data_IF_324272446660
#
_entry.id   IF_324272446660
#
_cell.length_a   1.000
_cell.length_b   1.000
_cell.length_c   1.000
_cell.angle_alpha   90.00
_cell.angle_beta   90.00
_cell.angle_gamma   90.00
#
_symmetry.space_group_name_H-M   'P 1'
#
loop_
_entity.id
_entity.type
_entity.pdbx_description
1 polymer ?
#
# COMPACT_ATOMS: atom_id res chain seq x y z
N UNK A 1 7.13 -6.40 -26.91
CA UNK A 1 5.84 -6.15 -25.95
C UNK A 1 5.96 -5.10 -25.67
N UNK A 2 5.02 -4.07 -25.63
CA UNK A 2 5.29 -2.87 -25.15
C UNK A 2 5.52 -2.72 -23.64
N UNK A 3 5.73 -2.03 -22.79
CA UNK A 3 5.64 -2.04 -21.27
C UNK A 3 3.92 -1.94 -21.09
N UNK A 4 3.68 -1.26 -21.71
CA UNK A 4 2.09 -1.36 -21.49
C UNK A 4 0.94 -2.26 -21.29
N UNK A 5 1.63 -3.26 -22.64
CA UNK A 5 0.95 -4.34 -22.28
C UNK A 5 1.23 -5.59 -21.21
N UNK A 6 2.64 -5.54 -21.04
CA UNK A 6 3.04 -6.33 -20.28
C UNK A 6 2.88 -6.12 -19.12
N UNK A 7 2.37 -4.71 -18.53
CA UNK A 7 1.61 -4.41 -17.40
C UNK A 7 0.27 -5.09 -17.35
N UNK A 8 -0.49 -4.97 -18.23
CA UNK A 8 -2.05 -5.17 -18.13
C UNK A 8 -2.13 -6.65 -18.22
N UNK A 9 -1.28 -7.48 -18.82
CA UNK A 9 -0.87 -9.10 -18.78
C UNK A 9 0.30 -9.41 -17.45
N UNK A 10 0.74 -8.68 -16.55
CA UNK A 10 1.08 -8.55 -15.11
C UNK A 10 0.11 -8.96 -14.49
N UNK A 11 -0.93 -7.44 -14.40
CA UNK A 11 -2.27 -7.85 -13.45
C UNK A 11 -3.57 -8.38 -13.77
N UNK A 12 -3.52 -9.46 -14.81
CA UNK A 12 -4.49 -10.56 -14.91
C UNK A 12 -3.30 -11.68 -14.22
N UNK A 13 -1.96 -11.65 -14.05
CA UNK A 13 -1.60 -12.87 -13.61
C UNK A 13 -1.35 -12.45 -12.24
N UNK A 14 -1.28 -11.62 -11.63
CA UNK A 14 -1.49 -10.71 -10.34
C UNK A 14 -3.06 -11.77 -9.51
N UNK A 15 -3.87 -11.19 -10.81
CA UNK A 15 -5.81 -11.77 -10.63
C UNK A 15 -5.97 -13.53 -10.00
N UNK A 16 -4.86 -13.95 -10.86
CA UNK A 16 -4.87 -15.86 -10.78
C UNK A 16 -4.36 -15.61 -9.84
N UNK A 17 -2.78 -15.30 -9.62
CA UNK A 17 -2.07 -15.13 -8.63
C UNK A 17 -2.64 -15.47 -7.01
N UNK A 18 -3.70 -14.38 -7.08
CA UNK A 18 -4.35 -13.67 -5.76
C UNK A 18 -5.15 -14.91 -5.79
N UNK A 19 -6.75 -15.51 -6.85
CA UNK A 19 -7.53 -16.62 -6.61
C UNK A 19 -6.98 -17.98 -6.01
N UNK A 20 -5.74 -18.30 -6.68
CA UNK A 20 -4.74 -19.55 -6.47
C UNK A 20 -4.69 -19.78 -5.15
N UNK A 21 -4.59 -18.35 -4.38
CA UNK A 21 -3.89 -18.46 -2.25
C UNK A 21 -1.93 -18.36 -3.19
N UNK A 22 -1.50 -18.26 -4.41
CA UNK A 22 -0.36 -18.56 -4.28
C UNK A 22 0.52 -16.77 -4.30
N UNK A 23 0.96 -16.95 -3.26
CA UNK A 23 1.76 -15.85 -2.29
C UNK A 23 2.82 -15.55 -2.80
N UNK A 24 3.97 -16.69 -3.60
CA UNK A 24 4.65 -16.26 -3.82
C UNK A 24 5.17 -15.93 -5.46
N UNK A 25 3.71 -16.43 -6.58
CA UNK A 25 3.52 -15.96 -7.30
C UNK A 25 3.50 -14.27 -7.67
N UNK A 26 2.15 -13.81 -6.17
CA UNK A 26 1.87 -13.00 -6.13
C UNK A 26 2.43 -11.51 -5.89
N UNK A 27 3.23 -11.78 -4.88
CA UNK A 27 4.35 -11.13 -4.73
C UNK A 27 5.31 -10.88 -6.07
N UNK A 28 6.01 -11.96 -6.59
CA UNK A 28 6.33 -11.68 -7.78
C UNK A 28 5.77 -10.75 -9.18
N UNK A 29 4.44 -10.64 -8.60
CA UNK A 29 3.57 -9.67 -9.92
C UNK A 29 3.64 -8.39 -9.39
N UNK A 30 3.72 -8.21 -8.15
CA UNK A 30 4.19 -6.95 -7.31
C UNK A 30 4.93 -6.43 -7.65
N UNK A 31 6.58 -7.12 -7.24
CA UNK A 31 7.99 -6.92 -8.04
C UNK A 31 7.95 -6.04 -9.20
N UNK A 32 7.61 -7.40 -10.18
CA UNK A 32 7.07 -6.82 -11.53
C UNK A 32 6.46 -5.18 -11.79
N UNK A 33 5.21 -5.63 -11.23
CA UNK A 33 4.76 -4.38 -11.32
C UNK A 33 5.89 -2.60 -11.10
N UNK A 34 6.20 -3.29 -9.77
CA UNK A 34 6.97 -2.00 -9.70
C UNK A 34 8.16 -1.79 -10.55
N UNK A 35 8.74 -2.54 -11.23
CA UNK A 35 10.29 -2.11 -12.43
C UNK A 35 9.23 -1.52 -13.32
N UNK A 36 8.32 -2.22 -14.10
CA UNK A 36 7.60 -1.45 -14.92
C UNK A 36 6.85 -0.39 -14.89
N UNK A 37 6.40 0.15 -13.69
CA UNK A 37 6.24 1.42 -12.86
C UNK A 37 7.28 2.66 -13.26
N UNK A 38 8.63 2.27 -12.67
CA UNK A 38 9.71 2.48 -12.63
C UNK A 38 10.47 3.04 -14.11
N UNK A 39 10.14 2.31 -15.31
CA UNK A 39 10.32 2.42 -16.55
C UNK A 39 9.37 3.84 -17.08
N UNK A 40 8.14 3.31 -16.65
CA UNK A 40 7.07 4.64 -17.09
C UNK A 40 7.95 5.87 -16.62
N UNK A 41 7.64 5.99 -14.83
CA UNK A 41 7.64 7.31 -14.06
C UNK A 41 9.16 7.43 -13.50
N UNK A 42 10.34 8.59 -14.16
CA UNK A 42 11.48 8.32 -13.83
C UNK A 42 11.51 9.05 -12.56
N UNK A 43 11.97 8.76 -11.77
CA UNK A 43 11.57 9.46 -10.36
C UNK A 43 10.76 8.67 -9.19
N UNK A 44 9.72 7.96 -9.21
CA UNK A 44 8.79 7.31 -8.75
C UNK A 44 9.28 6.43 -7.59
N UNK A 45 10.67 6.24 -7.43
CA UNK A 45 11.66 5.51 -6.42
C UNK A 45 12.84 6.79 -6.12
N UNK A 46 12.25 7.38 -4.46
CA UNK A 46 13.66 8.53 -3.98
C UNK A 46 14.04 8.07 -3.23
N UNK A 47 15.54 8.05 -2.81
CA UNK A 47 16.13 7.19 -1.73
C UNK A 47 16.02 7.04 -0.72
N UNK A 48 15.14 7.58 -0.07
CA UNK A 48 14.56 7.38 1.49
C UNK A 48 13.56 5.74 0.70
N UNK A 49 13.05 5.95 -0.12
CA UNK A 49 11.63 4.78 -0.99
C UNK A 49 12.57 3.21 -0.97
N UNK A 50 13.82 3.94 -1.80
CA UNK A 50 14.85 2.70 -2.05
C UNK A 50 15.19 2.11 -0.94
N UNK A 51 15.59 2.63 0.12
CA UNK A 51 16.46 2.25 1.52
C UNK A 51 15.49 1.43 2.00
N UNK A 52 14.33 1.61 2.30
CA UNK A 52 13.14 1.17 2.48
C UNK A 52 13.21 -0.17 1.99
N UNK A 53 12.73 -0.42 0.74
CA UNK A 53 12.58 -1.31 -0.10
C UNK A 53 13.84 -2.46 -0.07
N UNK A 54 14.59 -1.88 -0.30
CA UNK A 54 16.45 -2.79 0.06
C UNK A 54 16.33 -3.47 1.45
N UNK A 55 15.67 -2.48 2.65
CA UNK A 55 15.69 -3.52 3.73
C UNK A 55 15.00 -4.24 3.68
N UNK A 56 13.79 -4.07 3.52
CA UNK A 56 12.52 -5.22 3.70
C UNK A 56 12.18 -6.21 2.41
N UNK A 57 13.29 -6.28 1.31
CA UNK A 57 13.22 -7.22 -0.05
C UNK A 57 13.54 -8.66 0.79
N UNK A 58 14.76 -9.15 2.03
CA UNK A 58 14.62 -10.52 2.42
C UNK A 58 13.08 -10.87 3.08
N UNK A 59 12.18 -9.58 3.95
CA UNK A 59 11.31 -10.38 4.36
C UNK A 59 9.77 -10.54 3.50
N UNK A 60 9.44 -10.64 2.53
CA UNK A 60 8.77 -9.89 1.73
C UNK A 60 8.75 -10.73 0.25
N UNK A 61 7.71 -11.31 -0.07
CA UNK A 61 7.30 -11.94 -1.33
C UNK A 61 7.12 -10.99 -2.64
N UNK A 62 6.90 -9.75 -2.04
CA UNK A 62 6.80 -8.45 -3.19
C UNK A 62 6.56 -7.35 -2.57
N UNK A 63 6.54 -5.94 -2.82
CA UNK A 63 6.56 -4.84 -2.30
C UNK A 63 6.37 -3.72 -3.76
N UNK A 64 5.58 -2.65 -3.34
CA UNK A 64 5.20 -1.98 -4.23
C UNK A 64 4.98 -0.42 -3.49
N UNK A 65 4.92 0.78 -4.23
CA UNK A 65 4.41 2.54 -3.40
C UNK A 65 2.71 1.88 -4.15
N UNK A 66 1.65 2.47 -3.43
CA UNK A 66 0.79 2.79 -3.99
C UNK A 66 0.70 3.92 -4.62
N UNK A 67 -0.40 4.44 -5.26
CA UNK A 67 -0.55 5.57 -6.46
C UNK A 67 0.24 5.81 -7.07
N UNK A 68 0.43 7.31 -7.70
CA UNK A 68 1.44 7.60 -8.36
C UNK A 68 2.97 7.05 -8.43
N UNK A 69 3.66 7.11 -6.96
CA UNK A 69 4.84 6.76 -6.47
C UNK A 69 5.41 7.95 -5.45
N UNK A 70 7.10 7.84 -5.54
CA UNK A 70 7.47 9.23 -4.78
C UNK A 70 7.02 9.44 -3.43
N UNK A 71 6.70 8.61 -3.20
CA UNK A 71 6.05 8.54 -1.20
C UNK A 71 4.88 8.01 -1.38
N UNK A 72 4.58 8.59 0.00
CA UNK A 72 3.10 7.96 0.74
C UNK A 72 3.03 6.29 1.41
N UNK A 73 2.33 5.72 0.88
CA UNK A 73 2.38 3.96 0.88
C UNK A 73 2.76 3.42 0.55
N UNK A 74 4.14 2.66 1.12
CA UNK A 74 4.52 1.25 0.67
C UNK A 74 3.29 -0.05 1.54
N UNK A 75 2.96 -0.73 0.24
CA UNK A 75 2.42 -2.22 0.54
C UNK A 75 3.66 -3.27 0.35
N UNK A 76 3.31 -4.05 1.09
CA UNK A 76 4.18 -5.12 1.38
C UNK A 76 3.54 -6.46 1.65
N UNK A 77 4.05 -7.71 0.80
CA UNK A 77 3.29 -9.32 1.52
C UNK A 77 4.57 -9.52 1.98
N UNK A 78 4.09 -9.95 3.30
CA UNK A 78 5.31 -10.78 4.26
C UNK A 78 5.49 -12.14 4.23
N UNK A 79 6.39 -12.90 4.21
CA UNK A 79 6.80 -14.07 3.97
C UNK A 79 6.02 -14.84 5.03
N UNK A 80 6.01 -14.31 6.17
CA UNK A 80 5.64 -14.92 7.09
C UNK A 80 3.88 -14.06 7.85
N UNK A 81 3.00 -14.95 8.70
CA UNK A 81 1.92 -13.98 9.01
C UNK A 81 2.44 -13.03 10.22
N UNK A 82 1.59 -12.46 10.70
CA UNK A 82 1.71 -11.56 11.91
C UNK A 82 3.69 -10.44 12.10
N UNK A 83 3.99 -10.45 11.08
CA UNK A 83 5.45 -9.43 11.19
C UNK A 83 5.42 -8.33 11.17
N UNK A 84 4.12 -7.76 11.72
CA UNK A 84 4.04 -6.25 11.81
C UNK A 84 5.14 -5.63 12.63
N UNK A 85 5.70 -6.42 13.77
CA UNK A 85 6.44 -5.92 14.88
C UNK A 85 7.46 -6.34 14.65
N UNK A 86 8.17 -6.84 13.62
CA UNK A 86 9.22 -7.84 13.66
C UNK A 86 9.50 -6.63 12.08
N UNK A 87 8.64 -6.08 11.53
CA UNK A 87 9.02 -4.91 10.25
C UNK A 87 9.56 -3.53 10.89
N UNK A 88 8.38 -3.67 12.09
CA UNK A 88 8.66 -1.88 12.49
C UNK A 88 9.93 -1.78 13.35
N UNK A 89 10.44 -2.81 14.03
CA UNK A 89 11.50 -2.78 14.66
C UNK A 89 12.67 -3.33 13.59
N UNK A 90 12.48 -3.56 12.57
CA UNK A 90 13.72 -3.56 11.74
C UNK A 90 14.04 -2.01 10.93
N UNK A 91 12.56 -1.42 10.35
CA UNK A 91 13.15 -0.09 10.44
C UNK A 91 13.10 0.88 10.86
N UNK A 92 12.76 0.81 12.95
CA UNK A 92 13.41 1.84 13.78
C UNK A 92 15.07 1.65 13.75
N UNK A 93 15.41 0.34 13.21
CA UNK A 93 16.64 -0.09 13.93
C UNK A 93 17.84 0.39 12.55
N UNK A 94 17.07 0.74 11.46
CA UNK A 94 17.51 0.95 10.07
C UNK A 94 17.79 2.40 10.18
N UNK A 95 19.35 3.29 10.35
CA UNK A 95 19.60 4.82 10.15
C UNK A 95 18.74 5.50 8.97
N UNK A 96 18.09 6.28 9.19
CA UNK A 96 17.13 7.20 8.19
C UNK A 96 15.59 6.95 8.14
N UNK A 97 15.27 5.55 8.72
CA UNK A 97 14.16 5.50 8.43
C UNK A 97 13.07 5.04 9.56
N UNK A 98 13.48 5.70 10.88
CA UNK A 98 13.20 6.13 12.16
C UNK A 98 11.93 6.86 12.25
N UNK A 99 11.82 7.01 11.01
CA UNK A 99 9.98 7.99 10.74
C UNK A 99 9.27 7.11 10.14
N UNK A 100 9.58 5.90 9.41
CA UNK A 100 8.55 4.75 9.26
C UNK A 100 7.33 4.97 10.29
N UNK A 101 5.92 4.19 10.03
CA UNK A 101 5.24 3.30 11.20
C UNK A 101 4.77 2.73 9.85
N UNK A 102 4.11 1.50 10.53
CA UNK A 102 3.73 0.35 10.35
C UNK A 102 2.37 -0.18 9.92
N UNK A 103 1.64 -0.41 9.71
CA UNK A 103 0.10 -0.29 9.83
C UNK A 103 -0.15 -2.06 9.22
N UNK A 104 -1.10 -2.30 9.88
CA UNK A 104 -2.05 -3.57 9.44
C UNK A 104 -2.96 -3.16 8.34
N UNK A 105 -3.31 -3.83 7.31
CA UNK A 105 -3.78 -3.79 5.77
C UNK A 105 -4.97 -4.58 6.70
N UNK A 106 -6.16 -4.05 6.36
CA UNK A 106 -7.70 -4.93 6.19
C UNK A 106 -8.24 -4.48 4.85
N UNK A 107 -9.48 -5.50 4.50
CA UNK A 107 -10.11 -5.76 3.42
C UNK A 107 -11.52 -5.02 3.83
N UNK A 108 -12.03 -3.77 3.88
CA UNK A 108 -13.61 -3.58 4.26
C UNK A 108 -13.98 -3.28 2.92
N UNK A 109 -14.62 -4.56 2.59
CA UNK A 109 -15.83 -4.97 1.37
C UNK A 109 -17.30 -4.19 1.74
N UNK A 110 -17.84 -2.97 2.62
CA UNK A 110 -18.89 -2.66 2.60
C UNK A 110 -18.58 -1.14 1.80
N UNK A 111 -19.67 -1.31 0.84
CA UNK A 111 -19.88 0.37 -0.06
C UNK A 111 -20.30 1.55 0.85
N UNK A 112 -19.91 2.56 0.07
CA UNK A 112 -20.33 3.75 0.67
C UNK A 112 -21.83 3.62 1.25
N UNK A 113 -22.01 4.05 2.67
CA UNK A 113 -23.44 4.43 2.39
C UNK A 113 -23.92 5.85 3.07
N UNK A 114 -24.55 6.82 2.56
CA UNK A 114 -25.00 7.48 2.93
C UNK A 114 -26.46 7.80 3.76
N UNK A 115 -26.16 8.33 5.09
CA UNK A 115 -27.65 8.88 5.75
C UNK A 115 -28.09 9.79 5.55
N UNK A 116 -29.13 10.25 5.54
CA UNK A 116 -29.89 11.97 5.27
C UNK A 116 -30.17 11.66 7.09
N UNK A 117 -29.48 12.71 7.68
CA UNK A 117 -29.85 13.17 8.88
C UNK A 117 -31.73 13.40 8.99
N UNK A 118 -32.32 12.72 9.86
CA UNK A 118 -33.84 13.18 10.25
C UNK A 118 -34.23 14.78 9.93
N UNK A 119 -34.72 15.50 8.99
CA UNK A 119 -35.16 16.86 9.02
C UNK A 119 -36.25 17.30 10.34
N UNK A 120 -34.96 17.88 11.89
CA UNK A 120 -35.55 18.56 12.81
C UNK A 120 -34.34 19.00 14.01
N UNK A 121 -32.99 18.99 13.35
CA UNK A 121 -32.11 19.48 14.70
C UNK A 121 -31.81 20.79 14.21
N UNK A 122 -32.89 21.59 14.01
CA UNK A 122 -32.80 23.28 14.22
C UNK A 122 -31.99 23.35 15.45
N UNK A 123 -30.82 23.65 15.69
CA UNK A 123 -29.96 24.38 16.73
C UNK A 123 -30.76 25.49 17.56
N UNK A 124 -31.13 25.14 18.80
CA UNK A 124 -31.86 26.03 19.51
C UNK A 124 -30.74 26.93 20.03
N UNK A 125 -30.86 28.42 19.11
CA UNK A 125 -30.21 29.31 19.68
C UNK A 125 -30.73 29.50 21.57
N UNK A 126 -29.81 29.35 22.28
CA UNK A 126 -30.51 29.69 23.64
C UNK A 126 -30.71 31.43 23.44
N UNK A 127 -31.73 31.99 24.81
CA UNK A 127 -32.18 33.34 24.42
C UNK A 127 -31.24 33.90 25.15
N UNK A 128 -30.13 33.74 25.30
CA UNK A 128 -29.17 34.86 26.56
C UNK A 128 -28.38 35.44 25.65
N UNK A 129 -28.61 35.51 24.43
CA UNK A 129 -27.35 36.38 23.71
C UNK A 129 -28.19 37.15 22.98
N UNK A 130 -29.01 38.11 23.99
CA UNK A 130 -29.43 39.32 23.75
C UNK A 130 -29.32 40.61 24.82
#
# INVERSE_FOLDING_TARGET
MLNVDALVSNAELCAKAFRAGDLGRLGQCLSTYWQQKKCMAPGCEPLAVRRIMDTLEPHVYGQSLAGAGGGGFLYILTKEPEQKNVIQRLLESTQGLERCSVHSVQLDTRTFCVQLGAPGDGGQRSPSDR
#
